data_IF_156342631215
#
_entry.id   IF_156342631215
#
_cell.length_a   1.000
_cell.length_b   1.000
_cell.length_c   1.000
_cell.angle_alpha   90.00
_cell.angle_beta   90.00
_cell.angle_gamma   90.00
#
_symmetry.space_group_name_H-M   'P 1'
#
loop_
_entity.id
_entity.type
_entity.pdbx_description
1 polymer ?
#
# COMPACT_ATOMS: atom_id res chain seq x y z
N UNK A 1 37.27 6.84 15.21
CA UNK A 1 36.11 7.60 15.01
C UNK A 1 35.52 7.90 13.74
N UNK A 2 36.51 8.33 13.08
CA UNK A 2 36.35 8.81 11.26
C UNK A 2 35.54 7.84 10.36
N UNK A 3 35.49 6.76 11.25
CA UNK A 3 34.93 5.74 9.67
C UNK A 3 33.59 5.41 10.18
N UNK A 4 33.05 5.66 11.14
CA UNK A 4 31.55 5.56 11.46
C UNK A 4 30.92 7.32 10.89
N UNK A 5 31.30 8.32 10.98
CA UNK A 5 31.42 9.56 10.47
C UNK A 5 31.11 9.55 8.83
N UNK A 6 31.66 9.02 7.99
CA UNK A 6 31.77 8.43 6.80
C UNK A 6 30.80 7.46 6.40
N UNK A 7 30.61 6.54 6.87
CA UNK A 7 29.28 5.50 6.65
C UNK A 7 28.22 6.21 6.50
N UNK A 8 27.82 7.44 7.61
CA UNK A 8 26.60 8.06 7.57
C UNK A 8 26.25 8.99 6.42
N UNK A 9 27.81 9.80 6.73
CA UNK A 9 27.52 10.79 5.01
C UNK A 9 27.35 9.86 3.91
N UNK A 10 27.73 8.68 3.44
CA UNK A 10 27.53 8.01 2.50
C UNK A 10 26.18 7.39 2.20
N UNK A 11 25.73 7.16 3.13
CA UNK A 11 24.26 6.51 3.00
C UNK A 11 23.25 7.38 2.91
N UNK A 12 23.64 8.80 3.80
CA UNK A 12 22.76 10.09 3.88
C UNK A 12 22.84 10.36 2.34
N UNK A 13 23.95 10.10 0.98
CA UNK A 13 24.17 10.85 -0.17
C UNK A 13 23.33 9.58 -1.21
N UNK A 14 23.62 8.40 -0.06
CA UNK A 14 22.37 7.23 -1.69
C UNK A 14 21.49 7.93 -1.39
N UNK A 15 20.40 8.61 -0.59
CA UNK A 15 19.32 8.48 -0.36
C UNK A 15 18.40 10.56 -1.04
N UNK A 16 19.29 10.62 -1.86
CA UNK A 16 19.60 12.02 -3.33
C UNK A 16 18.31 11.23 -3.77
N UNK A 17 17.43 10.05 -3.30
CA UNK A 17 16.72 9.65 -4.39
C UNK A 17 15.52 10.35 -4.90
N UNK A 18 15.20 11.37 -6.62
CA UNK A 18 14.69 12.21 -6.68
C UNK A 18 13.20 11.42 -7.16
N UNK A 19 12.72 11.59 -6.19
CA UNK A 19 11.17 10.60 -6.11
C UNK A 19 10.61 10.95 -7.39
N UNK A 20 10.21 10.78 -8.35
CA UNK A 20 9.27 11.16 -8.98
C UNK A 20 7.76 12.07 -8.08
N UNK A 21 7.93 13.36 -8.97
CA UNK A 21 6.70 14.06 -8.90
C UNK A 21 4.95 12.78 -8.56
N UNK A 22 4.59 12.87 -8.01
CA UNK A 22 3.26 11.88 -7.90
C UNK A 22 2.58 12.93 -6.98
N UNK A 23 1.59 13.20 -7.38
CA UNK A 23 0.42 13.68 -7.02
C UNK A 23 -0.66 12.58 -6.22
N UNK A 24 -0.22 12.76 -4.90
CA UNK A 24 -0.98 11.97 -3.58
C UNK A 24 -2.72 13.14 -3.56
N UNK A 25 -3.29 12.38 -3.25
CA UNK A 25 -5.07 12.48 -3.80
C UNK A 25 -6.17 12.07 -2.53
N UNK A 26 -6.28 12.39 -2.04
CA UNK A 26 -7.50 11.34 -0.78
C UNK A 26 -8.63 12.45 -0.78
N UNK A 27 -8.57 13.48 -1.52
CA UNK A 27 -9.74 14.33 -1.46
C UNK A 27 -11.21 13.59 -2.11
N UNK A 28 -11.16 12.88 -2.51
CA UNK A 28 -12.41 12.07 -3.05
C UNK A 28 -13.31 11.08 -2.30
N UNK A 29 -12.82 10.96 -1.44
CA UNK A 29 -13.02 9.50 -0.16
C UNK A 29 -12.94 9.91 1.40
N UNK A 30 -13.69 9.42 2.04
CA UNK A 30 -13.42 10.21 3.71
C UNK A 30 -14.01 8.19 4.47
N UNK A 31 -13.23 8.97 5.61
CA UNK A 31 -13.65 7.62 6.64
C UNK A 31 -14.60 7.60 7.48
N UNK A 32 -15.29 6.74 7.12
CA UNK A 32 -16.78 6.75 8.48
C UNK A 32 -16.87 5.56 8.81
N UNK A 33 -18.11 5.31 9.88
CA UNK A 33 -18.44 4.24 10.50
C UNK A 33 -18.79 3.04 9.42
N UNK A 34 -18.40 1.80 9.53
CA UNK A 34 -18.89 0.45 8.02
C UNK A 34 -19.44 -0.55 8.80
N UNK A 35 -20.53 -1.03 8.12
CA UNK A 35 -21.16 -2.34 8.74
C UNK A 35 -20.60 -3.36 8.81
N UNK A 36 -19.36 -3.21 8.14
CA UNK A 36 -18.46 -4.81 8.07
C UNK A 36 -17.90 -4.78 8.99
N UNK A 37 -16.76 -3.81 9.50
CA UNK A 37 -15.96 -3.37 10.49
C UNK A 37 -15.51 -2.54 10.71
N UNK A 38 -15.45 -1.73 12.27
CA UNK A 38 -15.46 -0.84 12.69
C UNK A 38 -15.43 0.77 12.02
N UNK A 39 -14.51 0.63 10.60
CA UNK A 39 -14.53 1.95 10.16
C UNK A 39 -14.38 1.30 8.77
N UNK A 40 -14.56 2.16 7.73
CA UNK A 40 -14.20 1.94 6.14
C UNK A 40 -14.55 3.36 5.66
N UNK A 41 -13.84 3.36 4.72
CA UNK A 41 -14.05 4.20 3.27
C UNK A 41 -14.81 4.51 2.39
N UNK A 42 -15.52 5.41 2.44
CA UNK A 42 -17.02 5.68 1.16
C UNK A 42 -16.50 6.64 0.37
N UNK A 43 -17.21 6.94 -0.52
CA UNK A 43 -17.00 7.92 -1.60
C UNK A 43 -17.35 9.20 -1.22
N UNK A 44 -17.08 10.26 -1.28
CA UNK A 44 -17.59 11.36 -1.18
C UNK A 44 -18.19 12.07 -2.53
N UNK A 45 -18.06 11.35 -3.61
CA UNK A 45 -18.65 11.91 -4.93
C UNK A 45 -19.08 10.49 -5.74
N UNK A 46 -20.17 10.89 -6.83
CA UNK A 46 -19.94 9.44 -7.48
C UNK A 46 -18.56 9.23 -8.25
N UNK A 47 -18.68 7.75 -8.53
CA UNK A 47 -17.47 7.60 -9.13
C UNK A 47 -17.53 6.64 -10.24
N UNK A 48 -17.37 6.75 -11.91
CA UNK A 48 -17.31 5.66 -12.56
C UNK A 48 -16.27 4.75 -12.85
N UNK A 49 -16.23 3.79 -13.17
CA UNK A 49 -15.51 2.76 -13.60
C UNK A 49 -14.50 3.23 -14.02
N UNK A 50 -13.15 2.84 -13.52
CA UNK A 50 -11.74 3.03 -14.22
C UNK A 50 -11.61 4.66 -13.13
N UNK A 51 -11.91 5.04 -12.16
CA UNK A 51 -12.04 6.22 -11.36
C UNK A 51 -10.77 5.94 -10.26
N UNK A 52 -9.77 6.76 -10.75
CA UNK A 52 -9.12 6.69 -9.52
C UNK A 52 -9.61 7.24 -8.15
N UNK A 53 -9.28 6.82 -7.22
CA UNK A 53 -10.55 6.96 -5.90
C UNK A 53 -9.72 7.58 -4.90
N UNK A 54 -8.17 6.94 -4.50
CA UNK A 54 -7.28 7.95 -4.02
C UNK A 54 -5.87 7.27 -4.34
N UNK A 55 -4.89 8.78 -4.46
CA UNK A 55 -3.80 7.70 -4.40
C UNK A 55 -2.46 8.59 -2.94
N UNK A 56 -2.45 7.19 -2.53
CA UNK A 56 -1.43 7.57 -1.09
C UNK A 56 -0.56 7.14 -0.91
N UNK A 57 0.93 7.35 -0.13
CA UNK A 57 2.38 7.12 -0.16
C UNK A 57 2.15 6.09 0.57
N UNK A 58 3.03 5.02 0.38
CA UNK A 58 3.69 3.86 1.22
C UNK A 58 5.18 3.76 1.46
N UNK A 59 5.16 3.22 3.11
CA UNK A 59 6.44 3.61 3.64
C UNK A 59 7.07 1.91 3.62
N UNK A 60 8.33 1.50 3.00
CA UNK A 60 8.77 0.03 3.59
C UNK A 60 9.34 0.37 4.95
N UNK A 61 8.84 -0.98 5.48
CA UNK A 61 9.46 -0.80 6.83
C UNK A 61 10.07 -2.57 6.79
N UNK A 62 11.27 -2.68 7.68
CA UNK A 62 12.43 -4.14 7.03
C UNK A 62 12.07 -4.96 8.25
N UNK A 63 11.96 -6.29 8.32
CA UNK A 63 11.86 -6.92 9.08
C UNK A 63 13.07 -8.45 8.62
N UNK A 64 13.47 -8.92 9.53
CA UNK A 64 14.01 -10.19 9.01
C UNK A 64 13.48 -11.47 9.41
N UNK A 65 12.18 -11.10 10.07
CA UNK A 65 11.45 -12.65 9.99
C UNK A 65 9.88 -11.41 9.96
N UNK A 66 8.59 -12.16 9.97
CA UNK A 66 6.97 -11.36 9.70
C UNK A 66 6.68 -11.65 11.66
N UNK A 67 7.76 -12.25 12.32
CA UNK A 67 7.68 -12.81 13.72
C UNK A 67 8.58 -11.52 14.65
N UNK A 68 9.27 -10.41 14.08
CA UNK A 68 9.78 -9.52 14.43
C UNK A 68 8.91 -8.07 14.16
N UNK A 69 7.68 -8.17 13.81
CA UNK A 69 6.57 -6.74 13.30
C UNK A 69 5.45 -7.30 14.72
N UNK A 70 5.52 -5.82 14.49
CA UNK A 70 3.93 -5.44 15.74
C UNK A 70 3.00 -6.43 14.80
N UNK A 71 1.38 -7.21 15.55
CA UNK A 71 0.78 -7.33 15.04
C UNK A 71 0.12 -6.86 14.24
N UNK A 72 0.00 -5.71 15.02
CA UNK A 72 -1.03 -4.30 14.68
C UNK A 72 -0.26 -4.17 12.88
N UNK A 73 0.75 -3.62 12.57
CA UNK A 73 1.56 -3.66 11.47
C UNK A 73 1.08 -4.34 10.67
N UNK A 74 1.56 -5.74 11.04
CA UNK A 74 0.83 -7.00 10.02
C UNK A 74 -0.25 -6.85 9.47
N UNK A 75 -1.67 -6.10 10.39
CA UNK A 75 -2.69 -6.29 9.82
C UNK A 75 -3.48 -4.85 9.19
N UNK A 76 -2.38 -4.30 8.91
CA UNK A 76 -2.49 -3.12 8.67
C UNK A 76 -1.58 -2.82 7.19
N UNK A 77 -0.48 -3.27 7.24
CA UNK A 77 0.49 -3.01 6.34
C UNK A 77 0.38 -4.44 5.42
N UNK A 78 1.04 -3.41 3.95
CA UNK A 78 1.08 -4.12 2.80
C UNK A 78 2.40 -5.00 2.57
N UNK A 79 2.13 -6.36 2.43
CA UNK A 79 3.12 -7.33 2.84
C UNK A 79 3.72 -7.93 1.92
N UNK A 80 4.76 -7.81 1.44
CA UNK A 80 5.38 -8.16 0.24
C UNK A 80 6.58 -9.01 0.79
N UNK A 81 5.65 -10.19 1.72
CA UNK A 81 7.10 -11.77 1.90
C UNK A 81 7.29 -12.47 0.76
N UNK A 82 7.86 -13.14 0.13
CA UNK A 82 7.92 -13.90 -0.72
C UNK A 82 7.84 -13.95 -2.01
N UNK A 83 8.37 -12.34 -2.38
CA UNK A 83 8.72 -12.13 -3.72
C UNK A 83 10.26 -12.48 -3.86
N UNK A 84 10.48 -13.11 -4.83
CA UNK A 84 11.09 -14.06 -6.04
C UNK A 84 12.38 -13.01 -6.05
N UNK A 85 12.03 -11.88 -6.03
CA UNK A 85 13.24 -10.21 -6.77
C UNK A 85 14.16 -10.31 -6.04
N UNK A 86 15.33 -10.09 -6.45
CA UNK A 86 16.92 -9.45 -5.75
C UNK A 86 16.62 -8.71 -4.41
N UNK A 87 15.68 -7.73 -4.70
CA UNK A 87 15.93 -6.36 -3.84
C UNK A 87 14.63 -7.54 -3.02
N UNK A 88 13.62 -8.01 -2.90
CA UNK A 88 12.84 -8.30 -1.50
C UNK A 88 13.88 -9.24 -0.79
N UNK A 89 14.60 -10.16 -1.74
CA UNK A 89 15.47 -11.14 -0.49
C UNK A 89 16.50 -10.65 -0.20
N UNK A 90 17.16 -9.83 -0.61
CA UNK A 90 18.09 -8.70 0.06
C UNK A 90 17.70 -8.00 1.35
N UNK A 91 16.69 -7.97 1.80
CA UNK A 91 16.17 -6.45 2.76
C UNK A 91 15.07 -7.73 2.99
N UNK A 92 14.89 -9.05 3.02
CA UNK A 92 14.04 -9.53 4.27
C UNK A 92 12.40 -9.76 3.62
N UNK A 93 11.71 -9.52 4.88
CA UNK A 93 10.40 -9.02 5.13
C UNK A 93 10.27 -7.90 4.99
N UNK A 94 9.62 -7.21 4.02
CA UNK A 94 9.09 -5.89 3.75
C UNK A 94 7.77 -5.87 4.08
N UNK A 95 7.42 -4.40 5.04
CA UNK A 95 6.32 -4.26 4.98
C UNK A 95 5.82 -2.53 4.52
N UNK A 96 5.08 -2.62 3.60
CA UNK A 96 4.75 -0.67 3.49
C UNK A 96 3.55 -0.57 3.99
N UNK A 97 3.98 0.67 4.93
CA UNK A 97 2.72 0.92 5.45
C UNK A 97 2.08 2.56 4.52
N UNK A 98 1.24 2.49 4.46
CA UNK A 98 0.34 3.20 3.89
C UNK A 98 -0.18 4.61 4.71
N UNK A 99 0.36 5.94 4.23
CA UNK A 99 -0.34 7.18 4.58
C UNK A 99 -1.97 7.06 3.97
N UNK A 100 -2.00 8.07 4.57
CA UNK A 100 -3.60 8.41 4.04
C UNK A 100 -4.33 7.50 4.29
N UNK A 101 -5.42 6.84 3.85
CA UNK A 101 -6.38 6.14 3.98
C UNK A 101 -6.34 4.57 3.50
N UNK A 102 -5.29 4.35 3.01
CA UNK A 102 -4.72 3.14 2.44
C UNK A 102 -5.06 1.72 2.96
N UNK A 103 -4.63 1.75 3.97
CA UNK A 103 -4.64 0.90 5.17
C UNK A 103 -6.61 0.13 5.70
N UNK A 104 -7.26 1.47 5.50
CA UNK A 104 -8.58 1.77 5.87
C UNK A 104 -9.83 0.78 4.78
N UNK A 105 -9.73 0.53 3.87
CA UNK A 105 -10.08 -0.24 3.17
C UNK A 105 -10.82 -1.23 3.40
N UNK A 106 -11.67 -1.46 3.48
CA UNK A 106 -12.28 -2.93 3.70
C UNK A 106 -12.59 -4.31 2.79
N UNK A 107 -12.35 -5.56 3.31
CA UNK A 107 -11.70 -6.32 2.09
C UNK A 107 -13.93 -7.06 2.31
N UNK A 108 -14.43 -7.20 0.70
CA UNK A 108 -15.40 -7.77 0.91
C UNK A 108 -14.88 -8.91 -0.48
N UNK A 109 -15.54 -10.06 -0.92
CA UNK A 109 -15.00 -11.11 -2.01
C UNK A 109 -15.97 -10.52 -3.29
N UNK A 110 -16.81 -9.74 -3.38
CA UNK A 110 -17.02 -8.84 -4.47
C UNK A 110 -16.94 -7.31 -4.44
N UNK A 111 -15.77 -6.74 -4.68
CA UNK A 111 -14.75 -5.51 -4.08
C UNK A 111 -15.87 -4.46 -5.18
N UNK A 112 -16.01 -3.44 -4.97
CA UNK A 112 -15.94 -2.79 -6.27
C UNK A 112 -14.99 -1.42 -6.37
N UNK A 113 -13.62 -2.06 -6.16
CA UNK A 113 -12.59 -0.95 -6.33
C UNK A 113 -11.39 -2.29 -6.16
N UNK A 114 -10.21 -1.67 -6.71
CA UNK A 114 -8.82 -2.57 -6.33
C UNK A 114 -7.86 -1.66 -6.08
N UNK A 115 -6.76 -2.91 -5.40
CA UNK A 115 -5.40 -1.42 -4.54
C UNK A 115 -4.85 -1.98 -5.84
N UNK A 116 -3.60 -0.56 -6.74
CA UNK A 116 -2.85 -0.95 -7.03
C UNK A 116 -1.25 -0.56 -6.21
N UNK A 117 -0.46 -1.53 -6.10
CA UNK A 117 1.07 -1.10 -5.20
C UNK A 117 1.76 -0.50 -6.26
N UNK A 118 2.61 0.33 -5.78
CA UNK A 118 4.00 0.60 -6.85
C UNK A 118 5.06 0.61 -5.61
N UNK A 119 6.21 -0.31 -5.69
CA UNK A 119 6.93 -0.75 -4.87
C UNK A 119 7.99 0.49 -5.48
N UNK A 120 8.21 0.62 -6.36
CA UNK A 120 9.51 1.34 -6.57
C UNK A 120 9.76 2.81 -6.57
N UNK A 121 8.14 3.16 -6.79
CA UNK A 121 7.79 4.75 -6.18
C UNK A 121 7.37 4.90 -5.52
N UNK A 122 6.81 4.13 -4.38
CA UNK A 122 6.67 4.11 -3.27
C UNK A 122 5.07 4.61 -3.23
N UNK A 123 4.53 4.17 -3.96
CA UNK A 123 2.55 5.29 -3.96
C UNK A 123 1.60 3.88 -4.42
N UNK A 124 0.84 3.63 -3.78
CA UNK A 124 -0.79 2.71 -4.47
C UNK A 124 -2.02 3.98 -4.55
N UNK A 125 -2.22 3.60 -5.54
CA UNK A 125 -3.50 3.87 -5.68
C UNK A 125 -5.29 2.84 -5.75
N UNK A 126 -5.99 3.43 -5.22
CA UNK A 126 -6.99 2.91 -5.73
C UNK A 126 -8.31 3.18 -6.53
N UNK A 127 -8.49 2.07 -7.24
CA UNK A 127 -9.10 2.52 -8.66
C UNK A 127 -10.52 1.40 -8.82
N UNK A 128 -11.58 2.22 -8.81
CA UNK A 128 -13.23 1.69 -9.17
C UNK A 128 -12.74 0.63 -10.20
N UNK A 129 -13.44 -0.29 -10.03
CA UNK A 129 -13.82 -1.78 -10.58
C UNK A 129 -15.20 -2.09 -10.85
N UNK A 130 -16.01 -0.83 -10.53
CA UNK A 130 -17.46 -0.90 -10.53
C UNK A 130 -18.04 0.84 -10.52
N UNK A 131 -18.97 1.20 -11.05
CA UNK A 131 -19.72 2.54 -10.44
C UNK A 131 -19.70 2.30 -9.08
N UNK A 132 -19.61 3.83 -8.05
CA UNK A 132 -19.64 3.55 -6.50
C UNK A 132 -20.72 5.05 -6.47
N UNK A 133 -21.58 5.05 -5.97
CA UNK A 133 -22.53 5.93 -5.77
C UNK A 133 -22.01 6.73 -4.50
N UNK A 134 -21.73 8.18 -4.65
CA UNK A 134 -21.64 8.83 -3.52
C UNK A 134 -22.27 8.32 -1.91
N UNK A 135 -21.13 8.40 -1.24
CA UNK A 135 -21.40 7.81 0.42
C UNK A 135 -21.70 6.39 0.14
N UNK A 136 -21.26 5.52 -0.39
CA UNK A 136 -21.26 3.99 -0.91
C UNK A 136 -19.80 3.84 -0.08
N UNK A 137 -19.50 2.61 0.59
CA UNK A 137 -18.48 2.08 0.77
C UNK A 137 -17.61 1.70 -0.21
N UNK A 138 -16.01 2.01 -0.29
CA UNK A 138 -14.94 1.24 -1.06
C UNK A 138 -14.65 0.22 -0.23
N UNK A 139 -15.13 -1.15 -1.53
CA UNK A 139 -13.92 -2.59 -0.87
C UNK A 139 -13.13 -2.99 -1.77
N UNK A 140 -11.80 -3.44 -1.25
CA UNK A 140 -11.30 -4.17 -1.88
C UNK A 140 -11.28 -5.40 -1.98
N UNK A 141 -10.79 -6.04 -2.41
CA UNK A 141 -10.14 -7.85 -2.39
C UNK A 141 -8.98 -7.69 -1.79
N UNK A 142 -8.53 -8.50 -1.15
CA UNK A 142 -7.53 -8.57 -0.45
C UNK A 142 -6.06 -9.44 -1.21
N UNK A 143 -6.74 -10.46 -1.83
CA UNK A 143 -5.85 -11.38 -2.06
C UNK A 143 -5.87 -11.30 -4.45
N UNK A 144 -6.41 -10.32 -4.29
CA UNK A 144 -6.03 -9.91 -5.80
C UNK A 144 -5.03 -8.31 -5.73
N UNK A 145 -4.20 -8.60 -5.05
CA UNK A 145 -3.78 -6.81 -4.91
C UNK A 145 -2.38 -7.19 -6.41
N UNK A 146 -2.15 -6.25 -6.80
CA UNK A 146 -1.11 -6.27 -8.22
C UNK A 146 -0.03 -5.30 -7.57
N UNK A 147 1.20 -6.32 -7.26
CA UNK A 147 2.06 -5.40 -7.23
C UNK A 147 3.16 -5.39 -8.43
N UNK A 148 3.09 -3.65 -8.25
CA UNK A 148 4.43 -3.48 -9.08
C UNK A 148 5.60 -3.56 -8.76
N UNK A 149 6.64 -4.18 -9.25
CA UNK A 149 7.99 -4.79 -8.75
C UNK A 149 9.21 -3.73 -9.57
N UNK A 150 9.73 -3.19 -8.95
CA UNK A 150 10.67 -2.34 -10.26
C UNK A 150 10.15 -2.15 -11.90
N UNK A 151 8.76 -1.61 -11.22
CA UNK A 151 7.70 -1.40 -12.68
C UNK A 151 7.69 -2.27 -13.30
N UNK A 152 7.23 -3.56 -12.64
CA UNK A 152 6.66 -4.61 -13.60
C UNK A 152 5.50 -5.26 -12.59
N UNK A 153 4.74 -4.96 -13.21
CA UNK A 153 3.39 -5.53 -12.49
C UNK A 153 3.44 -7.34 -12.56
N UNK A 154 3.22 -7.41 -10.88
CA UNK A 154 3.43 -9.20 -10.43
C UNK A 154 2.36 -9.64 -9.73
N UNK A 155 1.48 -9.92 -10.18
CA UNK A 155 0.31 -10.78 -9.22
C UNK A 155 0.91 -11.52 -8.23
N UNK A 156 1.10 -10.70 -6.96
CA UNK A 156 1.06 -11.57 -5.30
C UNK A 156 0.23 -11.94 -4.85
N UNK A 157 -0.59 -12.91 -4.67
CA UNK A 157 -1.37 -13.64 -3.73
C UNK A 157 -0.86 -13.15 -2.16
N UNK A 158 -1.33 -11.70 -1.41
CA UNK A 158 -1.43 -12.03 -0.36
C UNK A 158 -1.35 -13.21 0.83
N UNK A 159 -0.48 -13.39 1.02
CA UNK A 159 -0.12 -14.83 1.92
C UNK A 159 -1.35 -14.27 3.06
N UNK A 160 -2.18 -15.44 2.68
CA UNK A 160 -3.33 -15.40 4.13
C UNK A 160 -2.51 -14.82 5.35
N UNK A 161 -3.17 -14.06 6.03
CA UNK A 161 -3.12 -13.68 7.19
C UNK A 161 -3.54 -14.76 8.60
N UNK A 162 -2.10 -15.17 8.38
CA UNK A 162 -2.53 -15.92 9.44
C UNK A 162 -1.83 -15.60 11.29
#
# INVERSE_FOLDING_TARGET
MDDIQNEADEKSQEMQYTMPSIDYDSTNVYVGKSDVHLRGVFAKTDMELNTVAEVFPITPTFFRTKYQADPQILSYGFVNGGCPCKECQKHGYVIYLSSGYGSMYNHQPQSNARIELNYKDLYGKIITTKRIHKDEEIFITYSSTELFHNGVVTNHENSPRD
#
